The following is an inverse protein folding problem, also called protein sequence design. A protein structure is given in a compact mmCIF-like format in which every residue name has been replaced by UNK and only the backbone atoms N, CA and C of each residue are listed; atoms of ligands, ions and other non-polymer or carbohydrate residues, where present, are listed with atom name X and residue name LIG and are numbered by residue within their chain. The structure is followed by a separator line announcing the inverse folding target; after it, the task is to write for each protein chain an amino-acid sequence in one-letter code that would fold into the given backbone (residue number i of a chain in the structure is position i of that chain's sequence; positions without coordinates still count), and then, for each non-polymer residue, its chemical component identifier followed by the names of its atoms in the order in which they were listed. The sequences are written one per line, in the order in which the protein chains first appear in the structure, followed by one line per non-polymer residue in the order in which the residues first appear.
data_IF_624845843786
#
_entry.id   IF_624845843786
#
_cell.length_a   1.000
_cell.length_b   1.000
_cell.length_c   1.000
_cell.angle_alpha   90.00
_cell.angle_beta   90.00
_cell.angle_gamma   90.00
#
_symmetry.space_group_name_H-M   'P 1'
#
loop_
_entity.id
_entity.type
_entity.pdbx_description
1 polymer ?
#
# COMPACT_ATOMS: atom_id res chain seq x y z
N UNK A 1 -8.08 -3.52 -1.15
CA UNK A 1 -9.00 -2.38 -0.95
C UNK A 1 -8.18 -1.43 -1.37
N UNK A 2 -7.41 -0.91 -0.30
CA UNK A 2 -6.43 0.24 -0.55
C UNK A 2 -5.45 0.12 -1.94
N UNK A 3 -4.82 -1.22 -1.85
CA UNK A 3 -4.20 -1.47 -2.92
C UNK A 3 -4.49 -1.03 -4.23
N UNK A 4 -5.79 -2.03 -4.24
CA UNK A 4 -6.52 -1.54 -5.81
C UNK A 4 -6.83 0.00 -5.60
N UNK A 5 -7.23 0.70 -4.98
CA UNK A 5 -7.14 2.46 -5.24
C UNK A 5 -6.23 2.50 -5.03
N UNK A 6 -5.19 2.70 -4.94
CA UNK A 6 -4.09 3.10 -5.23
C UNK A 6 -3.19 2.79 -6.42
N UNK A 7 -3.34 2.10 -7.10
CA UNK A 7 -2.64 1.29 -8.51
C UNK A 7 -3.87 1.77 -9.16
N UNK A 8 -4.86 1.99 -9.35
CA UNK A 8 -6.09 2.52 -10.20
C UNK A 8 -5.81 3.74 -10.41
N UNK A 9 -5.63 4.78 -9.08
CA UNK A 9 -5.19 6.23 -9.19
C UNK A 9 -4.52 6.49 -9.94
N UNK A 10 -2.77 5.69 -9.75
CA UNK A 10 -1.93 5.84 -10.48
C UNK A 10 -1.62 5.24 -12.29
N UNK A 11 -2.88 4.62 -12.46
CA UNK A 11 -2.51 3.46 -13.70
C UNK A 11 -0.89 2.66 -13.47
N UNK A 12 -0.87 2.66 -12.60
CA UNK A 12 0.02 1.07 -11.60
C UNK A 12 -0.53 -0.49 -12.22
N UNK A 13 0.26 -1.13 -12.40
CA UNK A 13 -0.03 -2.37 -12.73
C UNK A 13 -0.16 -3.11 -11.37
N UNK A 14 0.21 -2.80 -10.35
CA UNK A 14 0.25 -3.80 -9.16
C UNK A 14 0.41 -2.23 -7.76
N UNK A 15 0.22 -3.30 -6.63
CA UNK A 15 0.48 -2.25 -5.54
C UNK A 15 1.02 -3.14 -4.45
N UNK A 16 1.83 -2.34 -3.75
CA UNK A 16 2.50 -2.69 -2.58
C UNK A 16 2.31 -2.11 -1.45
N UNK A 17 1.60 -2.62 -0.89
CA UNK A 17 0.98 -1.42 0.29
C UNK A 17 1.99 -2.14 1.33
N UNK A 18 2.43 -1.14 2.53
CA UNK A 18 2.79 -1.57 4.12
C UNK A 18 1.62 -1.74 5.01
N UNK A 19 1.69 -3.03 5.71
CA UNK A 19 0.83 -3.04 7.06
C UNK A 19 1.28 -2.68 8.17
N UNK A 20 0.53 -1.68 8.77
CA UNK A 20 0.88 -0.94 10.24
C UNK A 20 1.41 -1.79 10.88
N UNK A 21 2.96 -2.02 11.48
CA UNK A 21 3.19 -2.60 12.59
C UNK A 21 3.34 -1.88 13.71
N UNK A 22 2.96 -2.50 14.76
CA UNK A 22 3.25 -1.57 16.04
C UNK A 22 4.34 -2.50 16.67
N UNK A 23 5.78 -1.63 16.77
CA UNK A 23 6.86 -1.82 17.03
C UNK A 23 6.78 -1.54 18.08
N UNK A 24 6.68 -2.49 18.94
CA UNK A 24 7.05 -2.59 20.83
C UNK A 24 8.67 -2.73 20.48
N UNK A 25 9.39 -1.46 20.53
CA UNK A 25 10.49 -1.51 21.43
C UNK A 25 11.09 -0.27 21.55
N UNK A 26 11.64 -0.20 23.19
CA UNK A 26 11.83 0.95 23.82
C UNK A 26 10.94 2.05 23.79
N UNK A 27 9.55 1.81 24.55
CA UNK A 27 8.82 2.46 24.73
C UNK A 27 8.31 3.87 23.53
N UNK A 28 8.29 3.51 22.54
CA UNK A 28 8.17 4.19 21.06
C UNK A 28 7.44 3.67 20.08
N UNK A 29 6.02 3.86 19.98
CA UNK A 29 5.29 2.95 19.09
C UNK A 29 5.56 3.61 17.73
N UNK A 30 6.07 2.90 16.60
CA UNK A 30 6.49 3.19 15.57
C UNK A 30 5.22 2.89 14.87
N UNK A 31 4.00 3.80 14.39
CA UNK A 31 3.26 3.60 13.51
C UNK A 31 4.20 3.79 12.11
N UNK A 32 4.40 3.03 11.39
CA UNK A 32 5.10 2.99 9.80
C UNK A 32 4.70 3.32 8.96
N UNK A 33 3.32 3.98 8.93
CA UNK A 33 2.59 4.60 8.20
C UNK A 33 1.84 3.35 7.20
N UNK A 34 1.71 1.96 7.70
CA UNK A 34 1.21 1.06 7.04
C UNK A 34 -0.56 1.16 7.05
N UNK A 35 -0.85 0.25 6.82
CA UNK A 35 -2.31 0.40 6.51
C UNK A 35 -2.97 -0.30 7.83
N UNK A 36 -3.81 0.85 8.86
CA UNK A 36 -3.71 -0.29 10.26
C UNK A 36 -5.80 -0.04 10.00
N UNK A 37 -6.06 -0.91 10.85
CA UNK A 37 -7.57 -0.91 10.64
C UNK A 37 -8.40 -1.77 10.21
N UNK A 38 -9.68 -2.02 10.33
CA UNK A 38 -10.53 -2.83 9.35
C UNK A 38 -11.79 -1.73 9.10
N UNK A 39 -12.07 -1.91 7.59
CA UNK A 39 -13.64 -0.98 7.86
C UNK A 39 -14.84 -2.48 8.33
N UNK A 40 -15.58 -1.95 8.55
CA UNK A 40 -16.77 -2.42 9.65
C UNK A 40 -17.92 -2.49 8.42
N UNK A 41 -18.79 -3.46 8.50
CA UNK A 41 -19.84 -3.12 7.78
C UNK A 41 -21.04 -2.03 8.35
N UNK A 42 -21.33 -0.81 7.88
CA UNK A 42 -21.52 0.57 8.35
C UNK A 42 -21.56 1.21 7.00
N UNK A 43 -21.87 2.61 7.59
CA UNK A 43 -21.82 3.69 6.40
C UNK A 43 -20.44 3.92 5.91
N UNK A 44 -19.54 3.99 5.46
CA UNK A 44 -18.36 4.47 5.41
C UNK A 44 -18.35 5.94 5.38
N UNK A 45 -17.50 6.26 6.35
CA UNK A 45 -17.03 8.07 6.34
C UNK A 45 -15.48 8.44 5.93
N UNK A 46 -15.85 9.82 5.67
CA UNK A 46 -14.54 9.91 5.61
C UNK A 46 -13.21 9.56 6.45
N UNK A 47 -13.29 9.32 8.10
CA UNK A 47 -12.97 9.15 9.48
C UNK A 47 -12.66 7.48 8.83
N UNK A 48 -13.05 6.60 8.49
CA UNK A 48 -13.31 5.13 8.57
C UNK A 48 -12.22 5.25 7.47
N UNK A 49 -12.39 5.83 6.24
CA UNK A 49 -11.27 5.56 5.35
C UNK A 49 -9.92 5.96 5.96
N UNK A 50 -10.10 7.33 6.21
CA UNK A 50 -8.52 7.61 6.63
C UNK A 50 -7.85 6.53 7.54
N UNK A 51 -8.62 5.84 8.23
CA UNK A 51 -8.11 4.70 9.54
C UNK A 51 -7.65 3.77 8.68
N UNK A 52 -7.91 3.58 7.43
CA UNK A 52 -7.09 2.28 7.01
C UNK A 52 -6.28 2.86 5.73
N UNK A 53 -5.88 4.04 5.25
CA UNK A 53 -4.97 4.89 4.51
C UNK A 53 -3.77 4.91 5.29
N UNK A 54 -2.34 3.87 4.28
CA UNK A 54 -1.46 4.09 5.41
C UNK A 54 -0.40 5.42 5.19
N UNK A 55 -0.88 6.41 4.50
CA UNK A 55 -0.22 7.15 4.36
C UNK A 55 -1.13 8.70 5.19
N UNK A 56 -2.05 8.22 5.95
CA UNK A 56 -3.27 9.38 6.52
C UNK A 56 -3.75 10.68 5.49
N UNK A 57 -4.24 11.69 5.85
CA UNK A 57 -4.38 12.75 5.42
C UNK A 57 -4.15 13.21 4.25
N UNK A 58 -3.22 13.42 3.77
CA UNK A 58 -2.12 14.58 3.18
C UNK A 58 -1.32 13.94 1.74
N UNK A 59 -0.32 13.07 2.70
CA UNK A 59 0.71 12.49 1.59
C UNK A 59 0.04 11.86 0.52
N UNK A 60 0.74 11.84 -0.85
CA UNK A 60 0.73 11.61 -2.01
C UNK A 60 1.16 10.11 -1.60
N UNK A 61 0.51 9.72 -2.98
CA UNK A 61 0.78 8.24 -3.78
C UNK A 61 2.29 7.84 -4.20
N UNK A 62 3.03 7.19 -4.42
CA UNK A 62 4.28 6.99 -4.73
C UNK A 62 4.03 5.84 -5.38
N UNK A 63 5.18 6.16 -6.98
CA UNK A 63 4.88 5.16 -7.49
C UNK A 63 6.81 4.54 -7.59
N UNK A 64 6.92 3.39 -8.14
CA UNK A 64 8.16 2.83 -8.40
C UNK A 64 8.43 1.80 -9.70
N UNK A 65 9.32 1.47 -10.32
CA UNK A 65 9.11 0.36 -11.38
C UNK A 65 10.36 -0.69 -11.01
N UNK A 66 9.70 -1.86 -10.76
CA UNK A 66 10.36 -3.32 -10.18
C UNK A 66 10.01 -3.98 -10.79
N UNK A 67 11.06 -5.38 -11.05
CA UNK A 67 11.00 -6.62 -11.74
C UNK A 67 10.43 -7.42 -10.82
N UNK A 68 9.48 -8.13 -11.45
CA UNK A 68 8.83 -8.86 -10.63
C UNK A 68 9.87 -9.72 -9.50
N UNK A 69 10.76 -10.23 -9.64
CA UNK A 69 11.75 -10.57 -8.62
C UNK A 69 11.72 -9.52 -7.69
N UNK A 70 11.86 -8.48 -8.38
CA UNK A 70 12.17 -7.30 -6.92
C UNK A 70 11.01 -6.77 -6.15
N UNK A 71 9.62 -7.12 -6.72
CA UNK A 71 8.50 -7.09 -5.89
C UNK A 71 8.52 -8.38 -4.96
N UNK A 72 8.95 -9.64 -5.03
CA UNK A 72 8.77 -10.12 -4.39
C UNK A 72 9.83 -10.91 -3.35
N UNK A 73 11.07 -10.18 -3.79
CA UNK A 73 12.22 -10.18 -2.73
C UNK A 73 11.75 -9.07 -1.75
N UNK A 74 11.32 -8.12 -1.85
CA UNK A 74 10.54 -7.15 -1.08
C UNK A 74 9.40 -7.23 -0.40
N UNK A 75 8.66 -8.50 -0.95
CA UNK A 75 7.27 -9.13 -0.10
C UNK A 75 7.97 -10.18 1.34
N UNK A 76 8.97 -10.35 0.50
CA UNK A 76 9.32 -12.13 1.44
C UNK A 76 10.16 -11.07 2.83
N UNK A 77 11.21 -9.99 2.32
CA UNK A 77 12.13 -9.39 3.31
C UNK A 77 11.09 -8.59 4.21
N UNK A 78 10.11 -8.19 3.66
CA UNK A 78 9.24 -7.20 4.59
C UNK A 78 8.64 -8.29 5.91
N UNK A 79 8.16 -9.38 5.44
CA UNK A 79 7.42 -10.25 6.20
C UNK A 79 8.97 -10.81 7.51
N UNK A 80 9.48 -10.95 6.65
CA UNK A 80 11.06 -11.11 7.62
C UNK A 80 11.58 -10.88 8.42
N UNK A 81 11.24 -9.41 8.26
CA UNK A 81 11.71 -7.62 9.23
C UNK A 81 10.53 -8.02 10.06
N UNK A 82 9.53 -8.13 9.76
CA UNK A 82 8.96 -7.66 11.58
C UNK A 82 9.36 -7.53 12.76
N UNK A 83 9.16 -6.50 12.90
CA UNK A 83 9.45 -5.73 14.47
C UNK A 83 10.76 -5.55 14.22
N UNK A 84 11.87 -5.34 13.27
CA UNK A 84 13.06 -4.87 13.13
C UNK A 84 13.46 -3.27 13.02
N UNK A 85 12.31 -2.97 12.47
CA UNK A 85 12.34 -1.25 12.23
C UNK A 85 12.50 -0.41 11.42
N UNK A 86 13.29 -0.88 10.28
CA UNK A 86 13.99 -0.29 9.18
C UNK A 86 12.98 -1.48 7.71
N UNK A 87 12.28 -2.48 8.05
CA UNK A 87 11.31 -2.83 6.99
C UNK A 87 9.81 -2.99 7.23
N UNK A 88 9.60 -3.16 6.07
CA UNK A 88 7.82 -2.83 5.93
C UNK A 88 7.53 -4.35 5.62
N UNK A 89 6.44 -5.10 6.45
CA UNK A 89 5.71 -5.77 5.65
C UNK A 89 4.69 -5.57 4.69
N UNK A 90 4.61 -6.08 3.74
CA UNK A 90 4.03 -5.24 2.41
C UNK A 90 2.85 -6.50 2.32
N UNK A 91 1.66 -6.06 1.77
CA UNK A 91 0.57 -6.59 1.02
C UNK A 91 0.62 -6.40 -0.53
N UNK A 92 1.10 -7.47 -0.87
CA UNK A 92 1.07 -7.45 -2.41
C UNK A 92 -0.28 -7.64 -2.76
N UNK A 93 -0.64 -6.40 -3.86
CA UNK A 93 -2.52 -6.47 -3.89
C UNK A 93 -2.10 -6.63 -5.94
N UNK A 94 -2.27 -7.58 -6.52
CA UNK A 94 -2.06 -7.63 -8.04
C UNK A 94 -3.41 -8.67 -8.86
N UNK A 95 -3.46 -8.27 -9.82
CA UNK A 95 -4.34 -9.18 -10.90
C UNK A 95 -4.00 -9.98 -11.50
N UNK A 96 -2.64 -10.45 -11.41
CA UNK A 96 -1.92 -10.88 -12.26
C UNK A 96 -0.66 -11.60 -12.04
N UNK A 97 -0.13 -12.72 -12.07
CA UNK A 97 1.07 -13.51 -11.63
C UNK A 97 2.29 -12.62 -12.04
N UNK A 98 3.52 -12.47 -11.35
CA UNK A 98 4.48 -11.74 -11.56
C UNK A 98 5.54 -12.83 -12.57
N UNK A 99 6.10 -12.18 -13.22
CA UNK A 99 7.08 -12.68 -14.57
C UNK A 99 8.36 -12.23 -13.80
N UNK A 100 9.50 -12.98 -13.29
CA UNK A 100 10.75 -12.51 -12.76
C UNK A 100 11.21 -11.20 -13.33
N UNK A 101 11.21 -11.50 -14.52
CA UNK A 101 12.14 -10.48 -15.54
C UNK A 101 11.40 -9.23 -16.02
N UNK A 102 10.31 -9.39 -15.81
CA UNK A 102 9.29 -8.61 -16.20
C UNK A 102 9.23 -7.20 -15.69
N UNK A 103 9.15 -6.30 -15.62
CA UNK A 103 9.03 -4.50 -14.76
C UNK A 103 7.85 -4.53 -14.91
N UNK A 104 7.00 -3.69 -13.74
CA UNK A 104 6.06 -3.70 -13.89
C UNK A 104 5.88 -1.83 -12.74
N UNK A 105 5.09 -1.27 -13.44
CA UNK A 105 5.02 -0.14 -12.62
C UNK A 105 3.87 -0.18 -11.07
N UNK A 106 4.26 0.11 -10.20
CA UNK A 106 3.95 -0.20 -8.52
C UNK A 106 3.60 0.78 -7.68
N UNK A 107 2.78 0.77 -7.69
CA UNK A 107 1.81 1.40 -6.83
C UNK A 107 2.40 1.33 -5.22
N UNK A 108 2.94 1.99 -4.24
CA UNK A 108 3.64 1.54 -3.34
C UNK A 108 3.62 2.85 -2.12
N UNK A 109 3.55 1.87 -0.52
CA UNK A 109 3.59 2.80 0.44
C UNK A 109 4.73 2.03 1.30
N UNK A 110 5.20 3.26 2.18
CA UNK A 110 6.15 2.42 2.83
C UNK A 110 7.58 1.91 1.87
N UNK A 111 8.49 3.39 2.25
CA UNK A 111 9.71 2.83 1.32
C UNK A 111 10.74 2.81 2.22
N UNK A 112 11.52 1.78 2.32
CA UNK A 112 12.47 0.93 3.50
C UNK A 112 13.70 2.16 2.32
N UNK A 113 14.68 2.41 3.42
CA UNK A 113 15.99 3.37 2.97
C UNK A 113 16.85 2.29 2.02
N UNK A 114 16.61 0.78 1.63
CA UNK A 114 17.60 0.38 0.62
C UNK A 114 16.61 0.51 -0.61
N UNK A 115 15.35 0.34 -1.14
CA UNK A 115 14.51 0.52 -1.97
C UNK A 115 14.86 1.93 -2.14
N UNK A 116 14.49 2.78 -1.66
CA UNK A 116 15.03 4.57 -1.63
C UNK A 116 16.47 4.80 -2.67
N UNK A 117 17.60 3.74 -2.33
CA UNK A 117 18.58 3.29 -2.89
C UNK A 117 19.17 2.74 -3.78
N UNK A 118 17.98 2.11 -4.25
CA UNK A 118 18.64 0.94 -5.26
C UNK A 118 17.08 1.15 -6.40
N UNK A 119 15.83 2.11 -6.45
CA UNK A 119 15.10 2.47 -7.53
C UNK A 119 14.46 4.07 -6.82
N UNK A 120 14.06 4.46 -8.21
CA UNK A 120 13.59 5.74 -8.34
C UNK A 120 12.14 5.74 -7.77
N UNK A 121 11.93 6.02 -6.86
CA UNK A 121 10.68 6.70 -6.00
C UNK A 121 10.21 7.92 -6.96
N UNK A 122 9.07 7.87 -7.39
CA UNK A 122 8.72 9.24 -8.13
C UNK A 122 7.40 9.82 -7.08
N UNK A 123 7.38 10.67 -6.93
CA UNK A 123 5.74 11.36 -6.32
C UNK A 123 4.47 10.98 -7.40
N UNK A 124 3.76 10.67 -7.25
CA UNK A 124 2.82 11.06 -8.17
C UNK A 124 1.87 11.87 -7.54
N UNK A 125 1.80 12.63 -7.08
CA UNK A 125 1.03 14.21 -7.38
C UNK A 125 -0.59 14.11 -6.67
N UNK A 126 -0.63 12.73 -6.44
CA UNK A 126 -2.41 12.38 -6.38
C UNK A 126 -2.60 11.72 -4.66
N UNK A 127 -3.14 13.12 -4.30
CA UNK A 127 -3.55 12.51 -2.42
C UNK A 127 -3.83 11.27 -2.19
N UNK A 128 -3.50 10.17 -1.20
CA UNK A 128 -3.89 8.77 -1.10
C UNK A 128 -5.49 9.03 -0.46
N UNK A 129 -6.01 9.82 0.29
CA UNK A 129 -6.94 10.29 0.64
C UNK A 129 -8.27 10.81 -0.44
N UNK A 130 -8.11 11.57 -1.43
CA UNK A 130 -8.71 11.87 -2.58
C UNK A 130 -8.78 10.66 -3.17
N UNK A 131 -7.98 10.12 -3.32
CA UNK A 131 -8.16 8.90 -4.59
C UNK A 131 -8.87 7.75 -3.67
N UNK A 132 -8.91 7.67 -2.42
CA UNK A 132 -9.61 6.45 -1.44
C UNK A 132 -11.29 7.17 -1.86
N UNK A 133 -11.58 8.71 -1.42
CA UNK A 133 -12.99 9.11 -1.33
C UNK A 133 -13.38 8.77 -3.04
N UNK A 134 -12.56 8.76 -3.97
CA UNK A 134 -13.41 8.66 -5.64
C UNK A 134 -13.20 7.29 -6.10
N UNK A 135 -12.59 6.82 -5.28
CA UNK A 135 -12.89 4.86 -5.47
C UNK A 135 -13.88 4.06 -4.54
N UNK A 136 -13.94 4.89 -3.56
CA UNK A 136 -14.82 4.23 -2.55
C UNK A 136 -16.65 4.90 -2.69
N UNK A 137 -16.41 5.92 -3.74
CA UNK A 137 -17.84 6.80 -4.00
C UNK A 137 -18.02 5.82 -5.07
N UNK A 138 -17.80 4.82 -5.90
CA UNK A 138 -17.96 3.97 -6.37
C UNK A 138 -19.13 3.09 -6.61
N UNK A 139 -18.64 3.01 -5.23
CA UNK A 139 -19.84 1.79 -4.77
C UNK A 139 -20.86 2.57 -3.72
N UNK A 140 -22.07 2.23 -4.60
CA UNK A 140 -23.35 1.84 -3.62
C UNK A 140 -23.70 1.17 -2.69
N UNK A 141 -22.77 -0.14 -2.61
CA UNK A 141 -22.61 -0.83 -1.38
C UNK A 141 -21.25 -1.43 -1.56
N UNK A 142 -20.53 -1.60 -0.64
CA UNK A 142 -19.30 -2.29 -0.71
C UNK A 142 -19.20 -3.67 -0.43
N UNK A 143 -18.61 -4.81 -0.62
CA UNK A 143 -18.67 -6.24 -0.13
C UNK A 143 -17.28 -7.12 -0.48
N UNK A 144 -16.88 -8.30 0.33
CA UNK A 144 -15.51 -8.90 0.13
C UNK A 144 -14.89 -8.64 -1.10
N UNK A 145 -15.93 -9.18 -1.91
CA UNK A 145 -15.72 -9.43 -3.63
C UNK A 145 -15.33 -8.85 -4.60
N UNK A 146 -15.58 -7.23 -4.07
CA UNK A 146 -14.79 -5.98 -4.40
C UNK A 146 -13.34 -5.58 -4.18
N UNK A 147 -13.24 -5.85 -2.86
CA UNK A 147 -11.75 -6.16 -2.66
C UNK A 147 -10.84 -7.06 -3.94
N UNK A 148 -11.35 -7.97 -4.34
CA UNK A 148 -10.54 -8.90 -5.28
C UNK A 148 -10.48 -8.21 -6.67
N UNK A 149 -9.07 -7.75 -7.47
CA UNK A 149 -9.12 -7.14 -8.43
C UNK A 149 -8.73 -7.73 -9.32
N UNK A 150 -9.20 -8.17 -10.27
CA UNK A 150 -9.53 -9.03 -11.44
C UNK A 150 -8.95 -8.85 -12.96
#
# INVERSE_FOLDING_TARGET
LVGRCFAEATGSDIALISLGTWISGNGTNQNNGGVSGKLYAKNITDYDICTILPTGWSQTIQTVRLTGKQIQDLYKEGYDAVGTGNNYPYVLVSPMELEDEKTYQVAISGISEKLASEAEVTDSGIVGMDAAKEFFGQFETLSEADAEWK
#
